data_IF_268164260317
#
_entry.id   IF_268164260317
#
_cell.length_a   1.000
_cell.length_b   1.000
_cell.length_c   1.000
_cell.angle_alpha   90.00
_cell.angle_beta   90.00
_cell.angle_gamma   90.00
#
_symmetry.space_group_name_H-M   'P 1'
#
loop_
_entity.id
_entity.type
_entity.pdbx_description
1 polymer ?
#
# COMPACT_ATOMS: atom_id res chain seq x y z
N UNK A 1 13.36 7.76 -1.67
CA UNK A 1 12.84 6.31 -2.21
C UNK A 1 11.39 6.00 -1.68
N UNK A 2 10.87 5.59 -2.37
CA UNK A 2 9.46 5.55 -2.00
C UNK A 2 8.73 4.11 -1.98
N UNK A 3 7.61 4.29 -1.51
CA UNK A 3 6.85 2.85 -0.70
C UNK A 3 4.98 2.95 -1.24
N UNK A 4 4.62 1.98 -1.30
CA UNK A 4 3.35 1.65 -1.74
C UNK A 4 2.69 1.64 -0.58
N UNK A 5 1.99 2.40 -0.11
CA UNK A 5 1.21 2.39 1.22
C UNK A 5 -0.62 2.25 0.80
N UNK A 6 -1.15 1.09 0.75
CA UNK A 6 -2.75 0.71 1.00
C UNK A 6 -3.62 1.56 1.97
N UNK A 7 -4.47 2.47 2.04
CA UNK A 7 -5.61 3.06 2.58
C UNK A 7 -6.57 2.13 2.97
N UNK A 8 -7.42 2.31 3.82
CA UNK A 8 -8.09 1.34 4.13
C UNK A 8 -9.52 2.60 4.51
N UNK A 9 -10.37 2.36 4.52
CA UNK A 9 -12.32 2.69 4.79
C UNK A 9 -12.21 2.31 6.11
N UNK A 10 -11.93 2.68 7.16
CA UNK A 10 -12.23 2.39 8.27
C UNK A 10 -13.27 3.14 9.24
N UNK A 11 -14.43 2.44 9.72
CA UNK A 11 -15.35 3.03 10.35
C UNK A 11 -14.70 3.31 11.78
N UNK A 12 -14.05 4.87 11.95
CA UNK A 12 -13.70 5.48 13.27
C UNK A 12 -12.80 5.23 14.34
N UNK A 13 -12.81 3.38 14.64
CA UNK A 13 -11.92 3.10 15.23
C UNK A 13 -10.51 3.60 15.19
N UNK A 14 -9.55 4.21 16.29
CA UNK A 14 -8.34 3.90 16.62
C UNK A 14 -7.35 2.91 16.15
N UNK A 15 -7.58 2.21 14.73
CA UNK A 15 -6.47 1.64 14.48
C UNK A 15 -6.08 1.93 13.37
N UNK A 16 -4.80 1.37 12.74
CA UNK A 16 -4.12 1.91 11.75
C UNK A 16 -4.79 1.63 10.28
N UNK A 17 -5.33 2.38 9.94
CA UNK A 17 -5.46 2.90 8.45
C UNK A 17 -5.21 2.23 7.38
N UNK A 18 -3.68 1.77 7.45
CA UNK A 18 -2.89 2.13 6.13
C UNK A 18 -2.27 0.48 6.77
N UNK A 19 -1.90 0.23 5.31
CA UNK A 19 -0.60 -1.32 5.27
C UNK A 19 0.02 -0.70 4.14
N UNK A 20 1.66 -0.87 4.35
CA UNK A 20 2.64 -0.59 4.03
C UNK A 20 3.26 -2.30 3.37
N UNK A 21 3.04 -1.74 2.00
CA UNK A 21 3.59 -3.49 1.24
C UNK A 21 5.22 -3.19 0.87
N UNK A 22 6.00 -3.73 1.93
CA UNK A 22 7.26 -4.04 2.01
C UNK A 22 8.04 -4.97 1.16
N UNK A 23 7.57 -6.03 0.49
CA UNK A 23 8.01 -7.37 -0.08
C UNK A 23 6.78 -7.66 -1.34
N UNK A 24 7.60 -8.32 -1.99
CA UNK A 24 6.93 -8.88 -3.41
C UNK A 24 7.69 -10.54 -3.85
N UNK A 25 7.18 -11.18 -3.41
CA UNK A 25 7.92 -12.79 -3.68
C UNK A 25 9.31 -12.74 -2.65
N UNK A 26 9.12 -12.28 -1.60
CA UNK A 26 10.28 -12.42 -0.36
C UNK A 26 11.53 -11.11 -1.05
N UNK A 27 11.48 -10.86 -1.80
CA UNK A 27 12.22 -9.26 -2.72
C UNK A 27 11.69 -8.09 -1.81
N UNK A 28 12.63 -7.45 -1.03
CA UNK A 28 12.02 -6.05 -0.82
C UNK A 28 11.64 -5.00 -2.34
N UNK A 29 11.04 -4.72 -1.97
CA UNK A 29 10.33 -3.40 -2.75
C UNK A 29 10.49 -2.47 -2.41
N UNK A 30 11.25 -1.31 -3.44
CA UNK A 30 11.90 -0.40 -3.38
C UNK A 30 12.12 0.30 -4.64
N UNK A 31 11.62 1.96 -4.52
CA UNK A 31 11.39 2.50 -6.00
C UNK A 31 12.13 3.56 -5.67
N UNK A 32 13.05 3.77 -6.74
CA UNK A 32 13.64 5.04 -6.52
C UNK A 32 12.79 6.94 -7.18
N UNK A 33 11.77 6.23 -7.65
CA UNK A 33 11.46 7.72 -8.24
C UNK A 33 9.86 7.57 -8.00
N UNK A 34 8.94 8.72 -7.94
CA UNK A 34 7.23 8.36 -7.60
C UNK A 34 6.79 7.33 -8.85
N UNK A 35 7.01 8.06 -9.81
CA UNK A 35 7.20 7.24 -11.02
C UNK A 35 6.40 5.94 -11.07
N UNK A 36 7.84 5.50 -10.81
CA UNK A 36 8.10 3.95 -11.00
C UNK A 36 7.43 3.04 -10.10
N UNK A 37 7.31 3.67 -9.04
CA UNK A 37 6.37 3.09 -7.65
C UNK A 37 4.68 3.39 -8.39
N UNK A 38 4.20 4.39 -8.85
CA UNK A 38 2.76 4.15 -9.65
C UNK A 38 2.66 2.84 -10.97
N UNK A 39 3.78 3.04 -11.89
CA UNK A 39 3.51 2.38 -12.54
C UNK A 39 3.27 0.65 -11.93
N UNK A 40 4.02 -0.08 -10.92
CA UNK A 40 4.43 -0.77 -10.03
C UNK A 40 2.65 -0.83 -9.88
N UNK A 41 1.72 -0.10 -9.01
CA UNK A 41 0.71 -0.35 -8.69
C UNK A 41 0.03 -0.38 -9.40
N UNK A 42 -0.04 0.44 -11.13
CA UNK A 42 -0.80 0.09 -11.82
C UNK A 42 -1.20 -1.12 -12.35
N UNK A 43 0.28 -1.42 -12.44
CA UNK A 43 0.80 -3.45 -12.98
C UNK A 43 -0.04 -4.34 -12.45
N UNK A 44 0.07 -3.84 -10.79
CA UNK A 44 -0.33 -4.73 -9.93
C UNK A 44 -1.55 -4.58 -8.53
N UNK A 45 -2.41 -3.74 -9.14
CA UNK A 45 -3.68 -3.31 -8.37
C UNK A 45 -4.52 -4.59 -8.09
N UNK A 46 -4.77 -5.15 -8.65
CA UNK A 46 -5.79 -6.26 -8.36
C UNK A 46 -4.57 -7.50 -6.80
N UNK A 47 -3.22 -7.58 -7.16
CA UNK A 47 -2.59 -8.51 -6.32
C UNK A 47 -2.44 -7.19 -4.67
N UNK A 48 -2.54 -6.29 -5.10
CA UNK A 48 -2.10 -5.30 -3.96
C UNK A 48 -3.77 -4.86 -3.13
N UNK A 49 -4.90 -5.22 -3.79
CA UNK A 49 -6.36 -5.08 -3.21
C UNK A 49 -6.65 -6.71 -2.12
N UNK A 50 -5.66 -7.69 -3.25
CA UNK A 50 -5.76 -8.85 -2.39
C UNK A 50 -4.92 -8.99 -1.38
N UNK A 51 -3.89 -8.29 -1.39
CA UNK A 51 -3.18 -8.40 -0.10
C UNK A 51 -3.61 -7.50 0.99
N UNK A 52 -4.56 -6.20 0.63
CA UNK A 52 -5.26 -5.58 1.66
C UNK A 52 -6.27 -6.23 2.46
N UNK A 53 -7.30 -7.46 1.37
CA UNK A 53 -7.80 -8.07 1.91
C UNK A 53 -7.51 -9.24 2.93
N UNK A 54 -6.49 -9.64 2.70
CA UNK A 54 -5.65 -10.42 3.67
C UNK A 54 -5.40 -10.18 5.15
N UNK A 55 -4.63 -8.43 5.24
CA UNK A 55 -4.55 -8.09 6.27
C UNK A 55 -5.74 -7.42 7.18
N UNK A 56 -6.51 -7.27 6.39
CA UNK A 56 -7.90 -6.16 6.75
C UNK A 56 -9.33 -7.00 5.79
N UNK A 57 -9.70 -8.32 6.18
CA UNK A 57 -10.97 -8.67 5.96
C UNK A 57 -12.21 -7.57 6.07
N UNK A 58 -13.02 -7.86 4.57
CA UNK A 58 -13.94 -7.21 4.85
C UNK A 58 -13.72 -5.61 4.89
N UNK A 59 -12.72 -4.98 5.01
CA UNK A 59 -12.49 -3.65 5.22
C UNK A 59 -12.36 -2.97 3.32
N UNK A 60 -13.10 -1.91 2.93
CA UNK A 60 -12.99 -1.96 1.67
C UNK A 60 -11.81 -0.70 1.66
N UNK A 61 -11.10 -0.84 0.14
CA UNK A 61 -9.91 -0.24 0.27
C UNK A 61 -10.17 0.67 -0.45
N UNK A 62 -9.57 2.37 -0.06
CA UNK A 62 -10.08 3.62 -0.15
C UNK A 62 -9.21 4.51 -1.11
N UNK A 63 -7.85 3.87 -1.10
CA UNK A 63 -6.81 4.09 -1.79
C UNK A 63 -5.78 3.67 -1.60
N UNK A 64 -5.21 3.29 -2.61
CA UNK A 64 -3.67 2.46 -2.65
C UNK A 64 -2.61 3.83 -3.74
N UNK A 65 -1.71 4.42 -2.85
CA UNK A 65 -0.85 5.68 -3.16
C UNK A 65 0.43 5.38 -2.87
N UNK A 66 1.50 5.72 -3.24
CA UNK A 66 3.20 5.83 -3.01
C UNK A 66 3.21 7.24 -2.51
N UNK A 67 4.11 6.79 -1.46
CA UNK A 67 4.87 8.12 -0.05
C UNK A 67 6.17 7.97 -0.86
N UNK A 68 6.72 9.34 -0.29
CA UNK A 68 8.09 8.64 0.02
C UNK A 68 8.46 8.26 1.46
N UNK A 69 9.68 7.31 1.62
CA UNK A 69 10.18 6.75 2.52
C UNK A 69 10.36 7.46 3.79
N UNK A 70 10.65 8.56 3.90
CA UNK A 70 11.00 9.83 4.92
C UNK A 70 9.54 10.44 5.44
N UNK A 71 8.49 10.35 4.82
CA UNK A 71 7.07 10.87 5.58
C UNK A 71 7.01 10.01 6.77
N UNK A 72 7.33 10.33 7.81
CA UNK A 72 6.15 9.46 9.09
C UNK A 72 5.23 9.87 8.73
N UNK A 73 3.95 8.81 8.63
CA UNK A 73 2.89 8.63 8.68
C UNK A 73 2.27 8.34 9.78
#
# INVERSE_FOLDING_TARGET
>A
MWKIVIIMLLPLSNGLNSVEVTHQNNKLLSFYTEEACYKHVVANINLLRAFADRHYPDVPVKSINCFQKNLSI
#
